data_IF_285201867845
#
_entry.id   IF_285201867845
#
_cell.length_a   1.000
_cell.length_b   1.000
_cell.length_c   1.000
_cell.angle_alpha   90.00
_cell.angle_beta   90.00
_cell.angle_gamma   90.00
#
_symmetry.space_group_name_H-M   'P 1'
#
loop_
_entity.id
_entity.type
_entity.pdbx_description
1 polymer ?
#
# COMPACT_ATOMS: atom_id res chain seq x y z
N UNK A 1 1.77 25.12 39.40
CA UNK A 1 1.73 24.56 38.25
C UNK A 1 0.18 25.03 38.08
N UNK A 2 0.67 25.34 36.65
CA UNK A 2 -0.71 26.38 35.32
C UNK A 2 -1.74 25.10 35.47
N UNK A 3 -1.46 23.84 34.87
CA UNK A 3 -2.54 22.58 35.39
C UNK A 3 -3.25 22.88 36.03
N UNK A 4 -2.69 22.75 37.73
CA UNK A 4 -3.52 22.63 38.54
C UNK A 4 -4.54 24.10 38.48
N UNK A 5 -3.81 25.22 38.19
CA UNK A 5 -4.84 26.68 38.22
C UNK A 5 -6.01 26.38 37.52
N UNK A 6 -5.92 26.11 35.98
CA UNK A 6 -6.91 25.71 34.81
C UNK A 6 -7.77 24.20 35.57
N UNK A 7 -7.67 23.53 36.43
CA UNK A 7 -8.61 22.72 36.85
C UNK A 7 -9.21 23.14 37.82
N UNK A 8 -9.14 24.02 38.88
CA UNK A 8 -9.57 24.70 40.01
C UNK A 8 -10.78 26.13 39.41
N UNK A 9 -10.01 26.61 37.82
CA UNK A 9 -10.91 27.33 37.17
C UNK A 9 -11.93 26.82 36.58
N UNK A 10 -11.90 25.76 36.32
CA UNK A 10 -12.76 24.70 35.47
C UNK A 10 -13.77 24.32 36.51
N UNK A 11 -13.25 23.95 37.98
CA UNK A 11 -14.30 23.43 39.19
C UNK A 11 -14.63 24.50 39.49
N UNK A 12 -14.60 25.50 39.26
CA UNK A 12 -15.65 26.37 39.70
C UNK A 12 -16.44 26.99 38.78
N UNK A 13 -16.12 27.08 37.85
CA UNK A 13 -17.30 27.59 36.55
C UNK A 13 -18.34 26.36 36.23
N UNK A 14 -17.81 25.00 36.79
CA UNK A 14 -19.01 23.79 36.25
C UNK A 14 -20.08 23.58 37.65
N UNK A 15 -19.71 24.64 39.09
CA UNK A 15 -20.76 25.15 39.75
C UNK A 15 -21.49 26.19 40.09
N UNK A 16 -21.08 26.92 38.72
CA UNK A 16 -21.98 28.18 38.66
C UNK A 16 -23.35 27.93 36.95
N UNK A 17 -23.06 26.59 36.47
CA UNK A 17 -23.37 26.52 35.16
C UNK A 17 -24.89 25.78 35.62
N UNK A 18 -25.23 25.61 37.24
CA UNK A 18 -26.77 24.94 37.58
C UNK A 18 -27.84 26.07 37.40
N UNK A 19 -27.72 26.69 36.62
CA UNK A 19 -28.70 27.74 35.96
C UNK A 19 -29.34 28.01 35.03
N UNK A 20 -30.51 27.95 34.64
CA UNK A 20 -30.92 27.82 33.64
C UNK A 20 -30.97 28.37 31.73
N UNK A 21 -29.58 28.44 31.80
CA UNK A 21 -29.11 29.21 30.22
C UNK A 21 -27.97 28.47 29.82
N UNK A 22 -28.74 27.11 29.41
CA UNK A 22 -27.40 25.75 28.87
C UNK A 22 -26.80 26.21 27.97
N UNK A 23 -27.95 26.57 26.94
CA UNK A 23 -27.76 25.97 26.08
C UNK A 23 -26.48 26.50 25.09
N UNK A 24 -26.16 28.05 25.19
CA UNK A 24 -25.05 28.65 24.83
C UNK A 24 -23.48 28.74 25.46
N UNK A 25 -23.99 28.03 27.11
CA UNK A 25 -22.47 27.82 27.53
C UNK A 25 -21.90 26.34 27.21
N UNK A 26 -22.73 25.51 27.10
CA UNK A 26 -22.35 24.08 26.71
C UNK A 26 -21.59 24.21 25.21
N UNK A 27 -22.00 24.67 24.38
CA UNK A 27 -21.46 25.18 22.95
C UNK A 27 -19.98 25.73 22.84
N UNK A 28 -20.10 26.81 23.62
CA UNK A 28 -18.88 27.73 23.98
C UNK A 28 -17.68 27.02 24.76
N UNK A 29 -18.19 25.75 25.79
CA UNK A 29 -17.46 24.68 26.18
C UNK A 29 -16.50 23.85 25.32
N UNK A 30 -17.66 22.94 25.05
CA UNK A 30 -17.20 22.65 23.86
C UNK A 30 -16.63 23.02 22.62
N UNK A 31 -16.73 24.09 22.29
CA UNK A 31 -16.01 25.03 21.59
C UNK A 31 -14.49 25.04 21.84
N UNK A 32 -13.88 25.43 22.92
CA UNK A 32 -12.96 25.77 23.56
C UNK A 32 -12.24 24.63 24.06
N UNK A 33 -13.30 23.40 24.68
CA UNK A 33 -12.10 21.72 24.35
C UNK A 33 -11.67 21.47 23.37
N UNK A 34 -12.64 21.56 22.10
CA UNK A 34 -11.98 21.12 21.09
C UNK A 34 -10.89 22.45 20.27
N UNK A 35 -10.56 23.65 20.94
CA UNK A 35 -9.61 23.86 20.72
C UNK A 35 -8.55 24.26 21.48
N UNK A 36 -8.43 23.46 22.61
CA UNK A 36 -7.39 23.06 23.07
C UNK A 36 -7.04 21.84 23.02
N UNK A 37 -7.73 21.03 22.62
CA UNK A 37 -6.99 19.45 22.57
C UNK A 37 -6.67 19.58 20.89
N UNK A 38 -6.93 21.17 19.94
CA UNK A 38 -6.36 21.16 18.41
C UNK A 38 -4.71 21.34 18.98
N UNK A 39 -4.26 21.40 20.27
CA UNK A 39 -2.55 21.74 20.06
C UNK A 39 -1.91 20.68 19.15
N UNK A 40 -1.71 20.84 17.88
CA UNK A 40 -1.23 20.22 17.04
C UNK A 40 0.48 20.13 17.60
N UNK A 41 0.67 19.42 18.27
CA UNK A 41 2.76 20.15 18.86
C UNK A 41 3.28 20.01 17.76
N UNK A 42 3.65 21.00 17.11
CA UNK A 42 3.99 21.85 15.66
C UNK A 42 5.40 21.21 16.09
N UNK A 43 5.93 21.05 17.26
CA UNK A 43 7.83 20.82 17.73
C UNK A 43 7.86 19.74 17.72
N UNK A 44 6.94 18.89 17.21
CA UNK A 44 7.68 17.33 17.26
C UNK A 44 8.52 16.89 15.93
N UNK A 45 9.47 17.26 16.11
CA UNK A 45 10.35 17.13 14.57
C UNK A 45 10.50 15.57 14.70
N UNK A 46 9.90 15.07 15.18
CA UNK A 46 10.08 13.27 15.58
C UNK A 46 10.18 12.36 14.19
N UNK A 47 10.68 12.48 13.21
CA UNK A 47 10.44 11.20 11.97
C UNK A 47 9.98 10.00 12.59
N UNK A 48 8.90 9.72 12.31
CA UNK A 48 8.29 8.41 12.66
C UNK A 48 9.03 7.94 11.27
N UNK A 49 9.87 6.34 11.85
CA UNK A 49 10.52 5.15 11.02
C UNK A 49 9.46 3.92 11.61
N UNK A 50 9.25 3.17 10.45
CA UNK A 50 8.37 2.02 10.99
C UNK A 50 9.53 0.81 10.99
N UNK A 51 9.45 -0.20 11.77
CA UNK A 51 9.99 -1.37 11.91
C UNK A 51 9.42 -2.34 11.57
N UNK A 52 9.83 -3.96 11.23
CA UNK A 52 9.67 -4.71 10.98
C UNK A 52 8.45 -5.13 12.01
N UNK A 53 8.32 -5.02 13.47
CA UNK A 53 7.18 -5.55 14.11
C UNK A 53 5.78 -4.66 13.63
N UNK A 54 6.20 -3.41 13.69
CA UNK A 54 5.67 -2.40 13.23
C UNK A 54 4.86 -2.14 12.36
N UNK A 55 4.96 -2.92 11.36
CA UNK A 55 4.55 -2.57 9.55
C UNK A 55 3.44 -3.04 9.79
N UNK A 56 2.54 -2.56 9.37
CA UNK A 56 0.81 -3.14 8.94
C UNK A 56 0.87 -3.16 7.43
N UNK A 57 0.75 -4.83 7.17
CA UNK A 57 0.69 -5.65 6.06
C UNK A 57 -0.92 -5.54 6.22
N UNK A 58 -1.70 -4.70 4.80
CA UNK A 58 -3.41 -5.46 4.45
C UNK A 58 -3.19 -6.80 3.28
N UNK A 59 -4.17 -6.98 2.95
CA UNK A 59 -4.36 -7.58 1.69
C UNK A 59 -4.79 -6.97 0.44
N UNK A 60 -4.71 -6.85 -0.10
CA UNK A 60 -5.13 -6.02 -1.82
C UNK A 60 -5.57 -7.25 -2.87
N UNK A 61 -6.28 -7.00 -3.91
CA UNK A 61 -7.25 -8.13 -4.55
C UNK A 61 -7.23 -6.75 -5.91
N UNK A 62 -6.77 -7.12 -6.57
CA UNK A 62 -6.79 -6.47 -8.25
C UNK A 62 -7.41 -7.64 -9.17
N UNK A 63 -8.18 -6.95 -10.14
CA UNK A 63 -8.30 -7.66 -10.75
C UNK A 63 -7.51 -6.94 -12.47
N UNK A 64 -6.85 -7.92 -13.43
CA UNK A 64 -6.37 -7.70 -14.30
C UNK A 64 -6.87 -7.59 -15.55
N UNK A 65 -8.40 -8.13 -15.83
CA UNK A 65 -9.00 -7.96 -16.66
C UNK A 65 -8.64 -6.88 -17.87
N UNK A 66 -8.41 -6.73 -18.99
CA UNK A 66 -8.04 -5.77 -20.19
C UNK A 66 -7.31 -4.81 -19.77
N UNK A 67 -6.47 -4.97 -18.37
CA UNK A 67 -5.63 -3.73 -17.83
C UNK A 67 -3.69 -4.00 -19.07
N UNK A 68 -3.34 -3.14 -19.51
CA UNK A 68 -2.22 -3.21 -19.95
C UNK A 68 -1.57 -3.44 -18.92
N UNK A 69 -0.69 -4.44 -19.17
CA UNK A 69 0.46 -5.22 -18.39
C UNK A 69 1.29 -4.42 -17.41
N UNK A 70 1.83 -3.55 -18.37
CA UNK A 70 3.17 -2.19 -18.12
C UNK A 70 2.65 -1.09 -16.78
N UNK A 71 1.23 -0.93 -16.99
CA UNK A 71 0.23 0.21 -15.89
C UNK A 71 0.49 -0.29 -14.68
N UNK A 72 -0.57 -1.85 -15.33
CA UNK A 72 -0.65 -2.35 -13.72
C UNK A 72 0.12 -2.62 -12.93
N UNK A 73 1.53 -3.34 -13.74
CA UNK A 73 2.59 -3.89 -12.94
C UNK A 73 3.39 -2.66 -12.28
N UNK A 74 3.64 -1.30 -12.70
CA UNK A 74 4.15 -0.26 -12.25
C UNK A 74 2.83 0.25 -10.64
N UNK A 75 1.68 0.25 -11.09
CA UNK A 75 1.07 0.25 -9.62
C UNK A 75 0.73 -0.68 -9.20
N UNK A 76 0.90 -1.80 -9.14
CA UNK A 76 1.63 -3.46 -8.22
C UNK A 76 2.69 -3.11 -7.56
N UNK A 77 3.83 -2.44 -8.39
CA UNK A 77 5.07 -2.24 -7.72
C UNK A 77 5.13 -1.38 -6.47
N UNK A 78 4.24 0.09 -6.92
CA UNK A 78 4.52 0.79 -5.86
C UNK A 78 3.26 0.36 -4.84
N UNK A 79 2.31 -0.30 -4.63
CA UNK A 79 1.55 -0.93 -3.50
C UNK A 79 2.36 -2.01 -2.83
N UNK A 80 3.35 -3.01 -3.37
CA UNK A 80 4.16 -3.75 -2.52
C UNK A 80 5.18 -3.29 -1.88
N UNK A 81 5.54 -2.38 -2.52
CA UNK A 81 6.88 -1.66 -1.59
C UNK A 81 6.13 -0.47 -0.43
N UNK A 82 4.66 -0.10 -0.60
CA UNK A 82 4.16 0.37 0.34
C UNK A 82 4.02 2.27 0.68
N UNK A 83 4.68 2.60 -1.13
CA UNK A 83 4.73 4.03 -1.41
C UNK A 83 3.58 4.74 -1.41
N UNK A 84 2.29 3.91 -0.85
CA UNK A 84 0.46 4.90 -0.83
C UNK A 84 0.45 5.31 0.48
N UNK A 85 1.11 4.35 1.43
CA UNK A 85 1.44 4.76 3.11
C UNK A 85 2.09 6.25 3.79
N UNK A 86 1.68 6.68 4.48
CA UNK A 86 2.23 7.30 4.60
C UNK A 86 3.33 6.92 5.89
N UNK A 87 3.46 6.11 6.22
CA UNK A 87 4.21 5.40 7.10
C UNK A 87 5.63 5.11 6.32
N UNK A 88 5.46 4.83 5.32
CA UNK A 88 6.71 4.49 4.02
C UNK A 88 7.93 4.61 4.66
N UNK A 89 8.70 3.87 5.01
CA UNK A 89 10.36 3.48 4.96
C UNK A 89 10.94 3.09 4.24
N UNK A 90 12.09 3.37 3.61
CA UNK A 90 12.77 2.72 2.37
C UNK A 90 13.55 1.46 2.76
N UNK A 91 13.98 1.29 3.77
CA UNK A 91 15.02 0.15 4.58
C UNK A 91 13.67 -0.79 5.04
N UNK A 92 12.53 -1.07 5.39
CA UNK A 92 11.69 -1.95 5.93
C UNK A 92 10.34 -2.27 4.90
N UNK A 93 10.29 -3.64 4.96
CA UNK A 93 8.88 -4.21 3.43
C UNK A 93 7.85 -3.66 4.50
N UNK A 94 7.57 -2.09 4.28
CA UNK A 94 5.57 -1.65 4.60
C UNK A 94 4.76 -1.95 3.31
N UNK A 95 4.85 -2.77 2.37
CA UNK A 95 4.12 -3.13 1.88
C UNK A 95 2.65 -4.09 2.14
N UNK A 96 1.87 -4.21 0.98
CA UNK A 96 1.07 -4.43 1.14
C UNK A 96 1.10 -6.58 0.12
N UNK A 97 0.41 -7.23 0.63
CA UNK A 97 0.09 -8.63 0.15
C UNK A 97 -0.74 -8.14 -1.39
N UNK A 98 -0.35 -8.26 -2.51
CA UNK A 98 -1.62 -8.07 -3.37
C UNK A 98 -1.78 -9.27 -4.11
N UNK A 99 -2.65 -9.39 -4.66
CA UNK A 99 -3.78 -10.71 -5.32
C UNK A 99 -3.62 -10.20 -6.86
N UNK A 100 -3.43 -10.86 -7.36
CA UNK A 100 -3.70 -10.46 -8.99
C UNK A 100 -4.78 -11.55 -9.34
N UNK A 101 -6.11 -11.33 -10.01
CA UNK A 101 -6.59 -11.96 -10.55
C UNK A 101 -7.27 -11.69 -11.74
N UNK A 102 -7.22 -12.97 -12.98
CA UNK A 102 -7.48 -12.67 -14.06
C UNK A 102 -5.90 -12.56 -14.96
N UNK A 103 -4.92 -12.91 -14.57
CA UNK A 103 -3.96 -12.35 -14.91
C UNK A 103 -4.21 -13.03 -16.47
N UNK A 104 -4.53 -13.90 -17.06
CA UNK A 104 -4.40 -14.55 -18.79
C UNK A 104 -5.22 -13.63 -19.11
N UNK A 105 -6.02 -12.71 -19.10
CA UNK A 105 -6.58 -11.58 -19.66
C UNK A 105 -5.94 -10.59 -19.80
N UNK A 106 -4.97 -10.22 -19.31
CA UNK A 106 -3.92 -8.87 -19.42
C UNK A 106 -3.69 -8.58 -20.76
N UNK A 107 -3.61 -7.16 -21.26
CA UNK A 107 -3.42 -6.81 -22.69
C UNK A 107 -1.85 -6.13 -22.94
N UNK A 108 -1.30 -6.58 -24.14
CA UNK A 108 0.04 -5.86 -24.35
C UNK A 108 -0.32 -4.95 -25.53
N UNK A 109 -0.29 -4.04 -25.96
CA UNK A 109 -0.30 -2.96 -26.73
C UNK A 109 0.52 -3.45 -28.15
N UNK A 110 0.02 -3.45 -29.28
CA UNK A 110 1.00 -3.81 -30.36
C UNK A 110 1.41 -4.97 -30.52
N UNK A 111 2.53 -5.20 -31.39
CA UNK A 111 3.48 -6.94 -31.47
C UNK A 111 4.06 -6.85 -30.46
N UNK A 112 4.15 -6.61 -28.74
CA UNK A 112 4.88 -6.75 -28.07
C UNK A 112 4.56 -8.19 -27.32
N UNK A 113 3.82 -9.19 -27.75
CA UNK A 113 3.71 -10.59 -27.23
C UNK A 113 5.06 -11.34 -28.50
N UNK A 114 5.08 -10.81 -29.50
CA UNK A 114 6.04 -11.77 -29.87
C UNK A 114 7.39 -10.98 -30.08
N UNK A 115 7.66 -9.45 -30.10
CA UNK A 115 8.81 -8.60 -31.11
C UNK A 115 9.00 -8.61 -29.39
N UNK A 116 8.76 -8.11 -27.91
CA UNK A 116 9.31 -8.05 -26.90
C UNK A 116 10.12 -9.43 -26.47
N UNK A 117 11.73 -9.21 -25.73
CA UNK A 117 12.30 -10.58 -26.04
C UNK A 117 12.79 -9.87 -24.37
N UNK A 118 13.11 -10.89 -23.36
CA UNK A 118 12.87 -10.81 -21.89
C UNK A 118 14.55 -12.06 -22.09
N UNK A 119 15.80 -11.04 -21.60
CA UNK A 119 16.81 -12.46 -21.57
C UNK A 119 17.25 -12.78 -20.20
N UNK A 120 17.31 -14.02 -20.14
CA UNK A 120 17.73 -14.69 -19.03
C UNK A 120 19.28 -15.58 -19.50
N UNK A 121 20.43 -15.34 -18.65
CA UNK A 121 21.66 -15.85 -18.66
C UNK A 121 21.79 -16.81 -17.22
N UNK A 122 22.29 -18.28 -17.83
CA UNK A 122 22.85 -19.20 -16.77
C UNK A 122 24.32 -18.89 -15.90
N UNK A 123 25.25 -17.93 -16.66
CA UNK A 123 26.48 -17.74 -16.48
C UNK A 123 27.34 -18.42 -16.41
N UNK A 124 26.79 -19.50 -17.93
CA UNK A 124 28.04 -20.32 -18.68
C UNK A 124 28.41 -19.91 -19.89
N UNK A 125 29.06 -20.11 -20.88
CA UNK A 125 29.47 -19.23 -22.30
C UNK A 125 28.63 -20.20 -22.66
N UNK A 126 27.58 -19.59 -24.00
CA UNK A 126 26.67 -19.55 -24.88
C UNK A 126 25.23 -19.63 -23.75
N UNK A 127 25.54 -19.53 -22.76
CA UNK A 127 24.35 -19.65 -21.64
C UNK A 127 23.18 -18.88 -22.03
N UNK A 128 23.33 -17.60 -22.67
CA UNK A 128 22.38 -17.02 -23.11
C UNK A 128 20.81 -17.43 -23.26
N UNK A 129 19.28 -17.47 -23.06
CA UNK A 129 18.01 -17.77 -23.58
C UNK A 129 17.20 -16.56 -23.05
N UNK A 130 16.44 -16.15 -24.60
CA UNK A 130 15.52 -15.57 -25.04
C UNK A 130 14.17 -16.21 -24.70
N UNK A 131 13.09 -15.30 -24.25
CA UNK A 131 12.03 -15.80 -23.63
C UNK A 131 11.03 -14.65 -24.40
N UNK A 132 9.96 -14.70 -25.41
CA UNK A 132 9.31 -14.11 -25.40
C UNK A 132 7.96 -13.97 -24.00
N UNK A 133 7.25 -12.45 -24.26
CA UNK A 133 6.08 -12.48 -23.10
C UNK A 133 5.15 -13.65 -23.89
N UNK A 134 4.81 -14.03 -24.99
CA UNK A 134 4.04 -15.29 -25.42
C UNK A 134 4.41 -16.80 -24.33
N UNK A 135 5.69 -16.80 -24.35
CA UNK A 135 6.32 -18.03 -24.13
C UNK A 135 6.49 -18.00 -22.28
N UNK A 136 6.65 -16.98 -21.76
CA UNK A 136 6.43 -16.81 -20.34
C UNK A 136 4.78 -16.63 -19.85
N UNK A 137 4.01 -16.31 -20.57
CA UNK A 137 2.48 -16.97 -20.52
C UNK A 137 2.02 -18.50 -20.29
N UNK A 138 2.58 -18.91 -21.62
CA UNK A 138 2.16 -20.28 -21.72
C UNK A 138 3.04 -21.12 -20.47
N UNK A 139 4.22 -20.58 -19.70
CA UNK A 139 4.62 -21.37 -18.72
C UNK A 139 3.86 -20.71 -17.67
N UNK A 140 2.85 -20.49 -17.37
CA UNK A 140 2.53 -19.67 -16.33
C UNK A 140 2.45 -18.14 -16.54
N UNK A 141 0.93 -17.14 -15.84
CA UNK A 141 1.30 -15.84 -15.89
C UNK A 141 1.73 -15.14 -14.90
N UNK A 142 1.85 -16.17 -14.08
CA UNK A 142 2.89 -15.75 -12.30
C UNK A 142 4.09 -15.31 -13.23
N UNK A 143 5.02 -15.87 -14.02
CA UNK A 143 6.36 -15.69 -14.73
C UNK A 143 6.70 -14.65 -15.24
N UNK A 144 5.20 -14.26 -16.47
CA UNK A 144 5.01 -13.23 -16.58
C UNK A 144 5.35 -11.26 -16.16
N UNK A 145 4.55 -11.87 -14.71
CA UNK A 145 4.24 -11.06 -13.68
C UNK A 145 5.46 -10.60 -12.98
N UNK A 146 5.88 -11.52 -12.39
CA UNK A 146 7.13 -11.63 -11.57
C UNK A 146 8.38 -11.20 -12.69
N UNK A 147 8.31 -11.42 -13.66
CA UNK A 147 9.90 -10.74 -14.51
C UNK A 147 9.70 -9.37 -14.73
N UNK A 148 8.11 -8.92 -14.62
CA UNK A 148 7.95 -7.51 -15.33
C UNK A 148 8.22 -6.45 -13.70
N UNK A 149 7.28 -7.16 -12.46
CA UNK A 149 7.40 -6.46 -11.85
C UNK A 149 8.68 -6.50 -10.58
N UNK A 150 9.79 -7.56 -10.79
CA UNK A 150 10.68 -7.57 -10.39
C UNK A 150 11.86 -6.58 -11.31
N UNK A 151 11.52 -6.51 -12.58
CA UNK A 151 12.46 -5.08 -12.96
C UNK A 151 11.63 -3.61 -12.66
N UNK A 152 10.77 -3.43 -12.16
CA UNK A 152 10.26 -2.51 -11.17
C UNK A 152 10.42 -1.84 -9.01
N UNK A 153 10.56 -3.28 -9.15
CA UNK A 153 11.68 -3.48 -7.60
C UNK A 153 12.96 -3.15 -7.35
N UNK A 154 13.51 -2.30 -6.47
CA UNK A 154 15.25 -2.45 -6.03
C UNK A 154 15.59 -3.50 -6.41
N UNK A 155 16.71 -3.91 -6.91
CA UNK A 155 17.40 -4.40 -6.83
C UNK A 155 18.42 -4.93 -5.70
N UNK A 156 17.54 -5.72 -4.71
CA UNK A 156 18.34 -5.93 -3.16
C UNK A 156 17.49 -6.83 -2.92
N UNK A 157 18.20 -7.63 -1.55
CA UNK A 157 17.79 -8.68 -0.78
C UNK A 157 16.31 -7.97 -0.11
N UNK A 158 15.56 -6.73 -0.17
CA UNK A 158 14.37 -6.42 0.43
C UNK A 158 13.75 -6.68 -0.68
N UNK A 159 13.62 -6.19 -1.80
CA UNK A 159 13.05 -6.32 -3.64
C UNK A 159 12.94 -7.69 -3.71
N UNK A 160 13.71 -8.75 -3.39
CA UNK A 160 13.42 -10.19 -3.49
C UNK A 160 12.04 -10.23 -2.83
N UNK A 161 12.58 -9.89 -1.35
CA UNK A 161 11.52 -10.16 -0.41
C UNK A 161 10.03 -9.64 -0.74
N UNK A 162 10.17 -8.45 -0.85
CA UNK A 162 8.88 -7.47 -1.71
C UNK A 162 8.36 -8.21 -2.71
N UNK A 163 9.05 -9.07 -3.25
CA UNK A 163 8.61 -9.44 -4.50
C UNK A 163 7.69 -10.87 -3.80
N UNK A 164 7.99 -11.63 -3.34
CA UNK A 164 7.34 -12.35 -2.90
C UNK A 164 5.56 -12.42 -1.80
N UNK A 165 5.43 -10.86 -1.50
CA UNK A 165 4.18 -10.50 -0.92
C UNK A 165 3.46 -10.89 -2.47
N UNK A 166 3.45 -11.13 -3.73
CA UNK A 166 3.05 -10.77 -4.93
C UNK A 166 2.40 -12.46 -5.20
N UNK A 167 1.25 -12.42 -5.24
CA UNK A 167 0.23 -13.76 -5.46
C UNK A 167 -0.56 -13.52 -6.88
N UNK A 168 -0.52 -14.28 -8.01
CA UNK A 168 -0.92 -14.06 -9.32
C UNK A 168 -1.55 -15.43 -9.57
N UNK A 169 -2.93 -15.37 -10.16
CA UNK A 169 -3.50 -16.01 -10.41
C UNK A 169 -4.44 -15.97 -11.70
N UNK A 170 -4.11 -16.72 -12.74
CA UNK A 170 -5.27 -16.95 -13.80
C UNK A 170 -6.38 -16.99 -13.82
N UNK A 171 -7.49 -17.52 -12.61
CA UNK A 171 -8.69 -17.29 -13.18
C UNK A 171 -8.94 -16.41 -11.61
N UNK A 172 -10.66 -16.51 -11.48
CA UNK A 172 -11.28 -15.41 -10.32
C UNK A 172 -10.75 -15.86 -9.17
N UNK A 173 -10.54 -17.24 -9.19
CA UNK A 173 -10.45 -18.10 -7.72
C UNK A 173 -9.05 -17.97 -7.09
N UNK A 174 -8.86 -17.95 -5.98
CA UNK A 174 -7.83 -17.85 -4.85
C UNK A 174 -8.07 -18.35 -4.03
N UNK A 175 -6.78 -19.02 -2.60
CA UNK A 175 -7.46 -19.70 -1.79
C UNK A 175 -6.94 -18.45 -0.53
N UNK A 176 -6.89 -17.01 -0.79
CA UNK A 176 -6.56 -16.16 0.83
C UNK A 176 -8.05 -15.50 1.00
N UNK A 177 -8.90 -16.34 0.34
CA UNK A 177 -10.41 -15.39 1.05
C UNK A 177 -10.56 -15.53 2.39
N UNK A 178 -9.91 -16.44 3.35
CA UNK A 178 -9.50 -16.27 4.89
C UNK A 178 -9.31 -14.79 5.41
N UNK A 179 -8.12 -13.87 5.05
CA UNK A 179 -7.62 -12.89 4.62
C UNK A 179 -8.16 -11.54 4.41
N UNK A 180 -9.90 -11.94 4.15
CA UNK A 180 -10.26 -10.63 3.82
C UNK A 180 -9.79 -9.79 2.97
N UNK A 181 -9.46 -9.76 1.96
CA UNK A 181 -8.72 -8.47 0.73
C UNK A 181 -9.66 -7.99 0.26
N UNK A 182 -9.18 -6.73 0.21
CA UNK A 182 -9.74 -5.31 -0.16
C UNK A 182 -9.73 -5.52 -1.50
N UNK A 183 -10.33 -5.20 -2.51
CA UNK A 183 -10.90 -5.13 -3.51
C UNK A 183 -10.69 -3.69 -3.77
N UNK A 184 -9.69 -3.40 -4.91
CA UNK A 184 -9.14 -2.40 -5.41
C UNK A 184 -8.66 -2.48 -6.84
N UNK A 185 -9.76 -1.06 -7.33
CA UNK A 185 -9.74 -0.83 -8.67
C UNK A 185 -8.58 0.26 -9.21
N UNK A 186 -7.75 -0.47 -10.11
CA UNK A 186 -6.18 0.33 -10.46
C UNK A 186 -6.30 1.76 -10.84
N UNK A 187 -7.50 2.01 -11.46
CA UNK A 187 -7.79 3.26 -12.17
C UNK A 187 -7.94 4.33 -11.25
N UNK A 188 -8.25 4.41 -10.11
CA UNK A 188 -8.59 4.89 -9.14
C UNK A 188 -7.29 5.42 -8.54
N UNK A 189 -6.17 4.73 -8.37
CA UNK A 189 -4.42 4.98 -8.32
C UNK A 189 -3.89 5.90 -8.81
N UNK A 190 -3.57 6.88 -8.26
CA UNK A 190 -2.56 7.90 -8.92
C UNK A 190 -1.15 7.60 -8.79
#
# INVERSE_FOLDING_TARGET
>A
SIKSLIYSFLFAFMSLSKTKRGSKVSLLYNYLLIKLQTKVDTLSYKTISVNKETAKKEWVEIDATDQPLGRLCSKVAKLLRGKYKASFTPHVDCGDNVIILNADKVKLSGSKWTDRIYYRYSGYPGGQREYTPADLMRKGPDRLFRKVVKGMLPKNKLGDAILTNMFVYAGTEHPHQAQKPKKLDINTLK
#
